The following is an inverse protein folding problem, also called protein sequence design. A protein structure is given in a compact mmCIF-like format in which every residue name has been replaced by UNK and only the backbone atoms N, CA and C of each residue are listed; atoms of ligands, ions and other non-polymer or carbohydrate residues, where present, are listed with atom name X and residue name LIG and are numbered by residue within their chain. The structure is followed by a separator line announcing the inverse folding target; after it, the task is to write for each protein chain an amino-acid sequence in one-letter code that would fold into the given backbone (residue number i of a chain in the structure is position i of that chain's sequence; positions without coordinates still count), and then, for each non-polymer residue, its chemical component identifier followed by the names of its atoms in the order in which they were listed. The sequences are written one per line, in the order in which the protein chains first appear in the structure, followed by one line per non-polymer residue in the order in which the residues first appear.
data_IF_565950023107
#
_entry.id   IF_565950023107
#
_cell.length_a   1.000
_cell.length_b   1.000
_cell.length_c   1.000
_cell.angle_alpha   90.00
_cell.angle_beta   90.00
_cell.angle_gamma   90.00
#
_symmetry.space_group_name_H-M   'P 1'
#
loop_
_entity.id
_entity.type
_entity.pdbx_description
1 polymer ?
#
# COMPACT_ATOMS: atom_id res chain seq x y z
N UNK A 1 -5.35 1.71 16.18
CA UNK A 1 -6.22 2.02 15.93
C UNK A 1 -7.42 1.00 15.95
N UNK A 2 -9.01 0.85 16.00
CA UNK A 2 -9.70 -0.18 15.70
C UNK A 2 -10.07 -0.36 14.55
N UNK A 3 -9.86 -1.81 13.96
CA UNK A 3 -10.36 -2.15 12.62
C UNK A 3 -11.93 -2.01 12.69
N UNK A 4 -13.29 -1.66 11.53
CA UNK A 4 -13.97 -1.55 11.90
C UNK A 4 -14.54 -2.56 10.87
N UNK A 5 -13.82 -3.85 10.30
CA UNK A 5 -13.98 -5.18 9.81
C UNK A 5 -12.83 -5.83 9.93
N UNK A 6 -12.99 -7.13 9.56
CA UNK A 6 -11.91 -8.31 8.70
C UNK A 6 -11.16 -7.87 8.04
N UNK A 7 -9.90 -8.22 8.03
CA UNK A 7 -8.81 -7.72 6.79
C UNK A 7 -9.64 -7.95 5.41
N UNK A 8 -10.26 -6.68 4.10
CA UNK A 8 -10.76 -7.13 3.30
C UNK A 8 -10.36 -8.20 2.10
N UNK A 9 -8.85 -8.72 2.27
CA UNK A 9 -8.17 -9.79 1.66
C UNK A 9 -8.41 -11.61 1.96
N UNK A 10 -9.63 -11.40 3.49
CA UNK A 10 -10.36 -12.36 4.11
C UNK A 10 -11.43 -13.01 3.20
N UNK A 11 -12.15 -11.48 3.26
CA UNK A 11 -13.78 -11.37 2.90
C UNK A 11 -13.33 -11.41 1.01
N UNK A 12 -12.34 -10.89 0.54
CA UNK A 12 -12.35 -10.81 -1.25
C UNK A 12 -11.59 -11.61 -1.34
N UNK A 13 -11.03 -12.79 -1.29
CA UNK A 13 -9.61 -13.87 -1.93
C UNK A 13 -9.24 -13.19 -2.80
N UNK A 14 -9.75 -13.72 -3.48
CA UNK A 14 -9.24 -13.13 -5.09
C UNK A 14 -8.79 -11.47 -5.44
N UNK A 15 -8.84 -10.90 -4.28
CA UNK A 15 -8.36 -9.48 -4.74
C UNK A 15 -6.86 -9.31 -4.18
N UNK A 16 -6.41 -10.54 -3.25
CA UNK A 16 -4.54 -10.17 -2.94
C UNK A 16 -3.96 -10.86 -4.41
N UNK A 17 -3.68 -11.18 -4.89
CA UNK A 17 -3.06 -11.39 -6.61
C UNK A 17 -3.03 -10.09 -7.45
N UNK A 18 -4.04 -9.54 -8.14
CA UNK A 18 -4.43 -8.21 -8.27
C UNK A 18 -3.30 -7.21 -7.76
N UNK A 19 -3.66 -6.74 -6.46
CA UNK A 19 -2.84 -5.87 -5.57
C UNK A 19 -1.16 -6.06 -5.51
N UNK A 20 -1.08 -7.78 -5.65
CA UNK A 20 0.08 -7.73 -6.04
C UNK A 20 0.60 -7.75 -6.82
N UNK A 21 0.28 -7.56 -7.80
CA UNK A 21 0.35 -7.97 -9.69
C UNK A 21 0.88 -5.93 -9.58
N UNK A 22 -0.31 -5.09 -9.45
CA UNK A 22 0.17 -3.66 -9.39
C UNK A 22 1.48 -3.35 -8.92
N UNK A 23 1.85 -3.73 -7.67
CA UNK A 23 3.16 -3.29 -6.52
C UNK A 23 4.14 -3.69 -7.46
N UNK A 24 4.05 -4.94 -8.01
CA UNK A 24 5.29 -5.55 -9.32
C UNK A 24 5.05 -4.30 -10.31
N UNK A 25 4.32 -4.26 -10.83
CA UNK A 25 4.19 -3.27 -12.06
C UNK A 25 4.71 -2.33 -11.74
N UNK A 26 4.50 -1.29 -10.70
CA UNK A 26 5.04 -0.11 -10.15
C UNK A 26 6.38 -0.21 -10.31
N UNK A 27 7.08 -1.04 -9.62
CA UNK A 27 8.28 -1.46 -8.94
C UNK A 27 9.07 -1.57 -10.33
N UNK A 28 8.89 -1.99 -11.13
CA UNK A 28 9.55 -2.29 -12.35
C UNK A 28 9.36 -1.00 -13.45
N UNK A 29 9.09 -0.12 -12.86
CA UNK A 29 8.56 0.83 -14.01
C UNK A 29 9.71 2.29 -14.02
N UNK A 30 11.10 1.44 -13.36
CA UNK A 30 12.27 2.46 -13.57
C UNK A 30 12.31 3.58 -12.52
N UNK A 31 11.64 3.87 -11.94
CA UNK A 31 12.02 4.65 -10.61
C UNK A 31 12.71 4.21 -9.65
N UNK A 32 13.68 4.99 -8.52
CA UNK A 32 14.47 4.65 -8.00
C UNK A 32 13.54 4.29 -6.48
N UNK A 33 13.49 2.76 -5.86
CA UNK A 33 12.95 1.80 -5.44
C UNK A 33 12.60 3.29 -3.40
N UNK A 34 13.53 4.42 -3.48
CA UNK A 34 13.53 4.96 -2.16
C UNK A 34 12.66 6.00 -2.41
N UNK A 35 12.49 6.21 -3.69
CA UNK A 35 11.58 7.26 -4.31
C UNK A 35 10.11 6.75 -4.22
N UNK A 36 9.84 5.65 -5.04
CA UNK A 36 8.73 5.29 -4.64
C UNK A 36 8.20 4.93 -3.28
N UNK A 37 8.87 4.65 -2.24
CA UNK A 37 8.54 4.85 -1.15
C UNK A 37 8.24 5.76 -0.25
N UNK A 38 8.70 7.31 -0.19
CA UNK A 38 8.09 8.79 -0.32
C UNK A 38 7.10 8.38 -1.15
N UNK A 39 7.51 8.33 -2.21
CA UNK A 39 5.87 8.82 -2.63
C UNK A 39 4.36 8.00 -1.98
N UNK A 40 4.97 6.73 -1.91
CA UNK A 40 3.85 6.06 -0.74
C UNK A 40 3.39 6.38 0.43
N UNK A 41 4.25 6.81 1.02
CA UNK A 41 4.50 8.10 2.35
C UNK A 41 3.47 9.02 2.45
N UNK A 42 3.87 10.26 1.19
CA UNK A 42 3.24 11.31 1.03
C UNK A 42 1.66 11.24 0.77
N UNK A 43 1.72 9.78 -0.42
CA UNK A 43 0.30 9.77 -0.53
C UNK A 43 -0.45 9.25 0.27
N UNK A 44 -0.04 8.38 1.08
CA UNK A 44 -0.75 7.78 2.59
C UNK A 44 -0.98 9.43 3.91
N UNK A 45 0.04 10.03 3.95
CA UNK A 45 -0.41 11.19 4.72
C UNK A 45 -1.46 11.96 3.79
N UNK A 46 -1.21 12.31 2.99
CA UNK A 46 -2.50 13.54 2.05
C UNK A 46 -3.97 12.66 2.11
N UNK A 47 -4.15 11.14 2.37
CA UNK A 47 -4.82 10.67 2.41
C UNK A 47 -5.49 10.57 3.88
N UNK A 48 -5.00 10.23 4.78
CA UNK A 48 -5.10 10.04 5.85
C UNK A 48 -4.59 8.71 7.10
N UNK A 49 -3.73 8.06 5.90
CA UNK A 49 -4.26 6.72 5.89
C UNK A 49 -2.64 6.14 6.90
N UNK A 50 -3.28 6.02 8.44
CA UNK A 50 -2.65 6.13 9.70
C UNK A 50 -2.32 4.76 9.54
N UNK A 51 -2.33 3.83 9.06
CA UNK A 51 -2.02 2.12 8.67
C UNK A 51 -0.90 2.37 7.71
N UNK A 52 -0.83 3.22 6.28
CA UNK A 52 -0.32 3.07 5.21
C UNK A 52 1.00 4.23 6.06
N UNK A 53 0.59 5.32 6.82
CA UNK A 53 1.59 6.32 6.72
C UNK A 53 2.75 5.25 7.81
N UNK A 54 2.24 4.36 8.85
CA UNK A 54 3.14 3.46 9.87
C UNK A 54 4.10 2.93 8.81
N UNK A 55 3.12 1.69 7.78
CA UNK A 55 3.81 1.36 7.32
C UNK A 55 4.72 1.60 6.02
N UNK A 56 4.59 3.48 5.87
CA UNK A 56 5.91 3.37 4.91
C UNK A 56 7.05 4.48 5.28
N UNK A 57 6.48 4.81 6.72
CA UNK A 57 7.79 5.22 7.38
C UNK A 57 9.05 4.08 8.54
N UNK A 58 8.68 3.04 7.87
CA UNK A 58 9.71 1.93 8.37
C UNK A 58 10.02 0.93 7.84
#
# INVERSE_FOLDING_TARGET
MQARMSNPTMILPDTMKPIQALLKATREGGVPQTTLELVHLRASQINGCSFCVDSGAR
#
